data_IF_719460275265
#
_entry.id   IF_719460275265
#
_cell.length_a   1.000
_cell.length_b   1.000
_cell.length_c   1.000
_cell.angle_alpha   90.00
_cell.angle_beta   90.00
_cell.angle_gamma   90.00
#
_symmetry.space_group_name_H-M   'P 1'
#
loop_
_entity.id
_entity.type
_entity.pdbx_description
1 polymer ?
#
# COMPACT_ATOMS: atom_id res chain seq x y z
N UNK A 1 31.73 24.96 -14.34
CA UNK A 1 30.87 26.05 -14.64
C UNK A 1 29.38 25.61 -14.60
N UNK A 2 28.91 26.55 -14.02
CA UNK A 2 27.33 26.46 -13.37
C UNK A 2 26.51 25.48 -14.24
N UNK A 3 26.61 25.33 -15.50
CA UNK A 3 26.06 24.41 -16.46
C UNK A 3 26.37 22.68 -16.35
N UNK A 4 27.44 22.51 -15.99
CA UNK A 4 28.15 21.40 -15.52
C UNK A 4 27.72 20.95 -14.15
N UNK A 5 27.76 21.17 -13.29
CA UNK A 5 26.79 21.39 -12.16
C UNK A 5 25.26 20.98 -11.63
N UNK A 6 24.71 21.97 -13.03
CA UNK A 6 23.43 21.47 -13.49
C UNK A 6 22.80 20.17 -13.81
N UNK A 7 23.77 19.62 -14.97
CA UNK A 7 23.73 18.47 -15.47
C UNK A 7 24.11 17.20 -14.62
N UNK A 8 25.19 17.71 -13.33
CA UNK A 8 25.19 16.24 -12.01
C UNK A 8 23.91 16.23 -11.74
N UNK A 9 23.44 17.23 -11.58
CA UNK A 9 22.18 17.45 -10.55
C UNK A 9 20.84 16.33 -11.43
N UNK A 10 20.79 16.87 -12.55
CA UNK A 10 19.51 16.03 -13.25
C UNK A 10 19.85 14.53 -13.35
N UNK A 11 21.21 14.37 -13.81
CA UNK A 11 21.72 12.64 -14.07
C UNK A 11 21.63 11.97 -12.61
N UNK A 12 21.93 12.58 -11.34
CA UNK A 12 21.60 12.17 -10.07
C UNK A 12 20.03 12.18 -9.76
N UNK A 13 19.35 13.25 -10.09
CA UNK A 13 18.26 12.91 -9.38
C UNK A 13 17.17 12.19 -10.51
N UNK A 14 17.43 11.73 -11.88
CA UNK A 14 17.20 10.63 -12.58
C UNK A 14 17.01 9.44 -11.76
N UNK A 15 17.98 9.03 -11.65
CA UNK A 15 18.30 7.81 -10.19
C UNK A 15 17.55 7.93 -9.13
N UNK A 16 17.86 8.63 -8.46
CA UNK A 16 16.44 9.17 -7.46
C UNK A 16 15.62 7.94 -6.80
N UNK A 17 15.01 7.00 -5.88
CA UNK A 17 13.96 6.53 -5.80
C UNK A 17 13.17 7.61 -5.39
N UNK A 18 11.57 7.58 -6.39
CA UNK A 18 10.62 8.38 -6.78
C UNK A 18 10.33 8.61 -5.53
N UNK A 19 10.38 7.98 -4.18
CA UNK A 19 9.42 8.91 -3.00
C UNK A 19 10.28 10.11 -2.24
N UNK A 20 11.85 9.61 -2.46
CA UNK A 20 12.58 10.60 -2.08
C UNK A 20 13.26 11.81 -3.03
N UNK A 21 13.02 11.70 -4.45
CA UNK A 21 12.96 12.32 -6.09
C UNK A 21 11.63 13.53 -5.57
N UNK A 22 10.26 12.99 -4.92
CA UNK A 22 9.31 14.07 -4.81
C UNK A 22 9.61 14.89 -3.72
N UNK A 23 10.23 14.58 -2.91
CA UNK A 23 10.70 14.87 -1.48
C UNK A 23 11.34 16.16 -1.88
N UNK A 24 12.41 15.53 -2.90
CA UNK A 24 13.65 16.69 -3.38
C UNK A 24 13.19 17.41 -4.31
N UNK A 25 12.75 17.28 -5.11
CA UNK A 25 11.60 18.57 -6.07
C UNK A 25 11.37 19.24 -5.58
N UNK A 26 10.93 19.30 -4.01
CA UNK A 26 10.31 20.49 -3.92
C UNK A 26 11.19 21.78 -3.07
N UNK A 27 12.80 21.22 -3.16
CA UNK A 27 14.19 21.87 -2.29
C UNK A 27 14.50 22.48 -3.46
N UNK A 28 13.99 22.81 -4.58
CA UNK A 28 14.91 23.60 -5.29
C UNK A 28 16.78 23.60 -5.67
N UNK A 29 16.82 22.72 -5.13
CA UNK A 29 18.47 22.44 -5.22
C UNK A 29 19.68 22.75 -6.12
N UNK A 30 20.05 23.50 -6.44
CA UNK A 30 21.25 24.20 -7.71
C UNK A 30 22.56 23.31 -7.08
N UNK A 31 23.11 23.01 -6.07
CA UNK A 31 24.61 22.58 -5.67
C UNK A 31 24.20 21.17 -5.64
N UNK A 32 25.52 20.51 -6.26
CA UNK A 32 25.34 19.08 -6.46
C UNK A 32 25.78 18.12 -4.83
N UNK A 33 26.81 18.65 -4.61
CA UNK A 33 27.36 18.12 -2.62
C UNK A 33 25.98 18.61 -1.81
N UNK A 34 25.13 19.43 -1.78
CA UNK A 34 24.03 19.74 -0.91
C UNK A 34 22.66 18.60 -1.77
N UNK A 35 22.51 18.29 -2.61
CA UNK A 35 21.55 17.63 -3.19
C UNK A 35 21.71 16.56 -2.83
N UNK A 36 23.15 15.67 -3.05
CA UNK A 36 23.46 14.57 -2.38
C UNK A 36 23.19 14.41 -0.77
N UNK A 37 23.99 15.13 -0.53
CA UNK A 37 23.41 14.96 1.53
C UNK A 37 22.07 15.28 2.17
N UNK A 38 21.39 15.89 1.13
CA UNK A 38 19.91 16.01 0.64
C UNK A 38 18.90 14.83 0.74
N UNK A 39 19.31 14.36 -0.16
CA UNK A 39 18.81 13.18 -1.04
C UNK A 39 19.12 11.87 0.13
N UNK A 40 20.32 11.96 0.26
CA UNK A 40 20.99 10.82 1.62
C UNK A 40 19.91 10.76 3.10
N UNK A 41 19.60 12.49 3.50
CA UNK A 41 18.95 12.40 4.62
C UNK A 41 17.39 11.99 4.46
N UNK A 42 16.82 11.83 3.20
CA UNK A 42 15.10 12.40 3.19
C UNK A 42 15.09 10.42 2.86
N UNK A 43 16.26 9.95 2.18
CA UNK A 43 16.25 8.48 2.18
C UNK A 43 15.90 7.24 3.35
N UNK A 44 16.73 7.97 4.35
CA UNK A 44 16.72 7.68 5.84
C UNK A 44 15.32 7.83 6.28
N UNK A 45 15.12 9.09 6.41
CA UNK A 45 13.65 9.48 6.91
C UNK A 45 12.48 8.58 6.62
N UNK A 46 12.65 8.29 5.25
CA UNK A 46 11.16 7.70 4.82
C UNK A 46 11.28 6.04 5.24
N UNK A 47 13.04 5.97 5.24
CA UNK A 47 13.33 4.23 6.33
C UNK A 47 12.67 3.98 7.31
N UNK A 48 13.00 5.27 8.43
CA UNK A 48 12.64 5.24 9.45
C UNK A 48 11.38 4.97 9.65
N UNK A 49 10.45 6.04 9.02
CA UNK A 49 9.48 6.26 9.04
C UNK A 49 8.53 4.81 8.27
N UNK A 50 8.70 4.06 7.51
CA UNK A 50 8.20 3.08 6.88
C UNK A 50 8.22 1.65 8.42
N UNK A 51 9.57 1.83 8.95
CA UNK A 51 10.08 0.98 10.03
C UNK A 51 9.05 1.25 10.93
N UNK A 52 9.07 2.04 11.31
CA UNK A 52 8.06 2.84 12.87
C UNK A 52 6.72 2.23 12.21
N UNK A 53 5.77 2.70 11.00
CA UNK A 53 4.69 2.06 11.02
C UNK A 53 4.52 0.64 10.57
N UNK A 54 5.61 -0.22 10.56
CA UNK A 54 5.81 -1.08 10.10
C UNK A 54 6.08 -2.59 11.55
N UNK A 55 6.52 -2.04 12.67
CA UNK A 55 6.61 -2.25 13.90
C UNK A 55 5.03 -2.12 14.70
N UNK A 56 4.67 -0.75 14.46
CA UNK A 56 3.25 -0.75 15.17
C UNK A 56 1.90 -1.09 14.32
N UNK A 57 1.95 -1.61 13.30
CA UNK A 57 1.29 -2.08 12.42
C UNK A 57 1.16 -3.83 12.78
N UNK A 58 2.18 -4.74 13.10
CA UNK A 58 3.04 -5.82 13.66
C UNK A 58 2.59 -6.08 15.19
N UNK A 59 2.55 -4.96 15.62
CA UNK A 59 1.70 -5.23 17.64
C UNK A 59 0.61 -4.83 17.35
N UNK A 60 -0.32 -4.51 16.71
CA UNK A 60 -1.77 -4.45 16.37
C UNK A 60 -2.24 -5.72 15.89
N UNK A 61 -1.79 -6.47 14.91
CA UNK A 61 -1.57 -7.92 15.24
C UNK A 61 -1.41 -9.00 16.07
N UNK A 62 -1.17 -8.51 16.83
CA UNK A 62 -0.45 -9.52 17.88
C UNK A 62 -1.31 -9.45 18.63
N UNK A 63 -2.41 -8.25 19.01
CA UNK A 63 -3.25 -8.13 19.56
C UNK A 63 -4.40 -8.52 19.68
N UNK A 64 -4.58 -9.49 18.17
CA UNK A 64 -6.06 -9.41 18.11
C UNK A 64 -6.78 -11.02 18.36
N UNK A 65 -5.61 -11.61 19.05
CA UNK A 65 -6.00 -12.98 20.12
C UNK A 65 -5.94 -12.75 21.22
N UNK A 66 -6.31 -11.23 21.81
CA UNK A 66 -7.55 -10.86 23.10
C UNK A 66 -8.60 -11.25 21.99
N UNK A 67 -9.66 -11.93 22.38
CA UNK A 67 -10.79 -11.69 21.81
C UNK A 67 -11.84 -11.02 22.62
N UNK A 68 -12.28 -10.51 21.70
CA UNK A 68 -13.57 -9.18 21.72
C UNK A 68 -14.81 -9.59 22.70
N UNK A 69 -14.20 -9.54 23.95
CA UNK A 69 -15.25 -9.62 24.96
C UNK A 69 -16.57 -9.67 24.73
N UNK A 70 -17.46 -9.30 23.56
CA UNK A 70 -18.34 -9.57 22.83
C UNK A 70 -18.40 -9.68 21.40
N UNK A 71 -17.64 -10.59 21.32
CA UNK A 71 -17.61 -11.53 19.57
C UNK A 71 -18.68 -12.23 20.05
N UNK A 72 -19.32 -11.90 19.03
CA UNK A 72 -21.01 -13.15 18.85
C UNK A 72 -20.88 -14.37 18.52
N UNK A 73 -20.83 -15.27 19.39
CA UNK A 73 -20.60 -16.37 19.68
C UNK A 73 -21.29 -17.47 18.88
N UNK A 74 -21.35 -17.30 17.27
CA UNK A 74 -21.99 -17.65 15.89
C UNK A 74 -20.77 -17.87 14.85
N UNK A 75 -19.69 -17.41 15.31
CA UNK A 75 -18.86 -17.24 13.92
C UNK A 75 -17.86 -18.88 14.69
N UNK A 76 -18.56 -20.09 13.95
CA UNK A 76 -17.86 -21.05 13.79
C UNK A 76 -16.05 -21.17 12.98
N UNK A 77 -15.19 -21.29 13.58
CA UNK A 77 -13.89 -21.83 12.71
C UNK A 77 -13.90 -22.06 11.80
N UNK A 78 -13.49 -21.69 10.89
CA UNK A 78 -13.42 -22.03 8.69
C UNK A 78 -12.65 -21.12 8.37
N UNK A 79 -11.20 -21.63 8.62
CA UNK A 79 -10.46 -21.19 7.15
C UNK A 79 -9.73 -20.02 7.02
N UNK A 80 -8.84 -19.76 6.54
CA UNK A 80 -8.17 -18.77 6.25
C UNK A 80 -8.11 -18.69 4.88
N UNK A 81 -8.81 -17.86 4.13
CA UNK A 81 -8.16 -16.96 2.78
C UNK A 81 -9.16 -15.61 2.59
N UNK A 82 -8.75 -14.19 2.37
CA UNK A 82 -9.08 -13.62 1.09
C UNK A 82 -11.20 -13.00 1.46
N UNK A 83 -11.48 -13.15 2.67
CA UNK A 83 -13.19 -13.48 2.74
C UNK A 83 -13.15 -11.56 2.80
N UNK A 84 -13.63 -11.06 1.67
CA UNK A 84 -14.46 -9.98 1.08
C UNK A 84 -16.02 -10.30 1.63
N UNK A 85 -16.51 -10.06 2.52
CA UNK A 85 -17.29 -9.80 2.91
C UNK A 85 -18.69 -10.20 1.74
N UNK A 86 -18.82 -11.16 1.30
CA UNK A 86 -19.90 -11.69 0.36
C UNK A 86 -21.47 -11.67 0.78
N UNK A 87 -21.50 -10.26 0.69
CA UNK A 87 -23.53 -10.07 0.70
C UNK A 87 -23.57 -10.57 -0.32
N UNK A 88 -24.60 -11.69 -0.37
CA UNK A 88 -24.55 -13.04 -1.22
C UNK A 88 -24.77 -12.64 -2.64
N UNK A 89 -23.80 -13.11 -3.33
CA UNK A 89 -23.61 -13.37 -4.91
C UNK A 89 -25.59 -13.45 -5.58
N UNK A 90 -25.23 -12.53 -5.61
CA UNK A 90 -26.96 -12.53 -6.29
C UNK A 90 -26.62 -12.65 -7.99
N UNK A 91 -27.23 -13.39 -8.34
CA UNK A 91 -26.93 -13.29 -10.03
C UNK A 91 -27.70 -12.11 -10.77
N UNK A 92 -26.71 -11.27 -11.85
CA UNK A 92 -27.40 -10.45 -11.52
C UNK A 92 -27.83 -10.17 -12.94
N UNK A 93 -28.00 -11.64 -13.86
CA UNK A 93 -29.23 -12.06 -14.54
C UNK A 93 -30.06 -12.27 -14.77
N UNK A 94 -30.57 -12.64 -13.08
CA UNK A 94 -32.24 -13.38 -12.73
C UNK A 94 -32.29 -12.74 -11.37
N UNK A 95 -31.49 -11.79 -10.66
CA UNK A 95 -31.40 -11.19 -9.19
C UNK A 95 -31.35 -12.19 -8.42
N UNK A 96 -31.72 -13.89 -8.57
CA UNK A 96 -31.61 -14.97 -7.38
C UNK A 96 -29.78 -14.73 -6.98
N UNK A 97 -30.35 -14.82 -5.59
CA UNK A 97 -29.25 -14.75 -4.67
C UNK A 97 -28.79 -16.64 -4.26
N UNK A 98 -27.97 -17.09 -4.38
CA UNK A 98 -26.82 -18.19 -4.20
C UNK A 98 -25.90 -18.59 -5.55
N UNK A 99 -25.83 -17.86 -6.82
CA UNK A 99 -24.94 -18.50 -7.90
C UNK A 99 -24.46 -17.12 -8.54
N UNK A 100 -23.49 -17.07 -8.85
CA UNK A 100 -23.10 -16.10 -9.74
C UNK A 100 -23.47 -15.94 -11.24
N UNK A 101 -23.57 -15.00 -12.47
CA UNK A 101 -24.15 -14.90 -13.83
C UNK A 101 -23.60 -16.07 -14.25
N UNK A 102 -22.03 -16.09 -14.26
CA UNK A 102 -21.65 -17.38 -15.20
C UNK A 102 -22.13 -18.81 -14.21
N UNK A 103 -22.98 -19.10 -13.39
CA UNK A 103 -23.45 -20.64 -13.05
C UNK A 103 -24.93 -20.29 -12.98
N UNK A 104 -25.70 -19.25 -14.41
CA UNK A 104 -27.01 -19.21 -13.75
C UNK A 104 -27.70 -20.21 -14.84
N UNK A 105 -28.59 -20.69 -14.57
CA UNK A 105 -29.46 -22.36 -14.78
C UNK A 105 -30.26 -21.69 -16.01
N UNK A 106 -30.23 -20.71 -15.59
CA UNK A 106 -31.13 -19.73 -17.13
C UNK A 106 -30.39 -18.97 -18.34
N UNK A 107 -29.67 -20.66 -18.66
CA UNK A 107 -28.94 -20.55 -19.64
C UNK A 107 -29.90 -21.45 -20.83
N UNK A 108 -30.99 -20.61 -21.51
CA UNK A 108 -31.41 -21.14 -22.51
C UNK A 108 -31.84 -20.04 -23.56
N UNK A 109 -31.18 -20.62 -24.42
CA UNK A 109 -30.76 -19.38 -25.58
C UNK A 109 -30.32 -18.50 -25.63
#
# INVERSE_FOLDING_TARGET
TAEAEYDKCVKFESGLHPEVKHLIGFSEIEDFPTLVNKSRICDEDGKAKSNYYKAVNDNKRKGQDRVKPYGDRNKKSGESSGGRKMNGEHCYKCGEVGHKIAECPQKED
#
